data_IF_459123113248
#
_entry.id   IF_459123113248
#
_cell.length_a   1.000
_cell.length_b   1.000
_cell.length_c   1.000
_cell.angle_alpha   90.00
_cell.angle_beta   90.00
_cell.angle_gamma   90.00
#
_symmetry.space_group_name_H-M   'P 1'
#
loop_
_entity.id
_entity.type
_entity.pdbx_description
1 polymer ?
#
# COMPACT_ATOMS: atom_id res chain seq x y z
N UNK A 1 -14.02 12.62 0.20
CA UNK A 1 -14.37 11.36 0.92
C UNK A 1 -14.25 10.02 -0.77
N UNK A 2 -13.31 8.78 -0.87
CA UNK A 2 -13.80 8.12 -1.42
C UNK A 2 -13.73 6.71 -1.11
N UNK A 3 -14.32 5.79 -2.13
CA UNK A 3 -13.98 4.20 -1.61
C UNK A 3 -13.66 3.57 -2.94
N UNK A 4 -12.56 3.21 -3.27
CA UNK A 4 -11.91 2.30 -4.17
C UNK A 4 -12.52 0.64 -3.82
N UNK A 5 -13.05 0.23 -4.79
CA UNK A 5 -13.49 -1.63 -4.47
C UNK A 5 -13.15 -2.58 -5.91
N UNK A 6 -12.65 -3.57 -5.15
CA UNK A 6 -11.68 -4.63 -5.96
C UNK A 6 -13.05 -5.43 -6.00
N UNK A 7 -13.70 -5.97 -7.77
CA UNK A 7 -14.73 -6.99 -7.68
C UNK A 7 -14.09 -8.21 -7.02
N UNK A 8 -14.81 -9.36 -6.51
CA UNK A 8 -13.78 -10.82 -6.22
C UNK A 8 -14.73 -11.57 -7.44
N UNK A 9 -15.05 -11.29 -8.73
CA UNK A 9 -15.81 -12.40 -9.21
C UNK A 9 -14.67 -11.47 -10.80
N UNK A 10 -14.91 -12.25 -11.72
CA UNK A 10 -15.00 -12.09 -13.05
C UNK A 10 -16.36 -11.52 -14.24
N UNK A 11 -16.30 -10.31 -14.37
CA UNK A 11 -17.58 -9.65 -15.15
C UNK A 11 -17.49 -8.61 -15.00
N UNK A 12 -17.51 -8.02 -16.48
CA UNK A 12 -17.79 -6.65 -16.63
C UNK A 12 -18.78 -5.93 -16.52
N UNK A 13 -18.00 -4.86 -15.55
CA UNK A 13 -19.31 -3.86 -14.84
C UNK A 13 -19.74 -2.67 -15.40
N UNK A 14 -21.07 -2.51 -15.58
CA UNK A 14 -21.61 -1.44 -16.45
C UNK A 14 -21.17 -0.12 -16.34
N UNK A 15 -20.91 0.90 -16.88
CA UNK A 15 -20.55 1.94 -16.47
C UNK A 15 -21.09 3.07 -15.07
N UNK A 16 -22.65 2.68 -15.45
CA UNK A 16 -23.51 3.15 -14.31
C UNK A 16 -23.44 2.76 -12.60
N UNK A 17 -22.63 1.07 -12.79
CA UNK A 17 -22.67 0.34 -11.90
C UNK A 17 -21.80 1.08 -10.23
N UNK A 18 -21.09 2.26 -10.92
CA UNK A 18 -20.82 3.10 -9.59
C UNK A 18 -21.82 3.32 -8.47
N UNK A 19 -22.59 3.86 -9.16
CA UNK A 19 -24.08 4.68 -8.67
C UNK A 19 -24.61 3.57 -8.01
N UNK A 20 -25.09 2.71 -8.55
CA UNK A 20 -25.78 1.35 -8.04
C UNK A 20 -25.15 0.98 -6.44
N UNK A 21 -23.88 0.70 -6.34
CA UNK A 21 -23.01 0.88 -5.42
C UNK A 21 -23.35 1.59 -4.20
N UNK A 22 -22.77 2.49 -4.41
CA UNK A 22 -22.91 3.78 -3.80
C UNK A 22 -24.24 4.04 -3.33
N UNK A 23 -25.45 3.52 -3.53
CA UNK A 23 -26.82 3.91 -2.96
C UNK A 23 -26.97 2.64 -2.02
N UNK A 24 -26.06 1.75 -2.87
CA UNK A 24 -26.59 0.11 -1.81
C UNK A 24 -25.43 0.33 -0.39
N UNK A 25 -24.36 1.32 -0.35
CA UNK A 25 -23.62 1.47 0.42
C UNK A 25 -23.75 2.68 1.66
N UNK A 26 -24.84 3.52 1.00
CA UNK A 26 -25.11 4.33 1.83
C UNK A 26 -25.61 4.80 3.61
N UNK A 27 -25.08 5.01 4.19
CA UNK A 27 -24.81 5.29 5.50
C UNK A 27 -24.32 3.76 6.31
N UNK A 28 -23.36 3.03 5.75
CA UNK A 28 -22.55 2.04 6.18
C UNK A 28 -21.59 2.61 6.26
N UNK A 29 -20.90 2.51 7.17
CA UNK A 29 -19.04 2.41 7.68
C UNK A 29 -18.35 1.47 6.81
N UNK A 30 -17.29 1.34 6.11
CA UNK A 30 -16.42 0.50 5.37
C UNK A 30 -15.31 0.89 5.46
N UNK A 31 -14.25 0.19 6.04
CA UNK A 31 -12.37 0.43 5.80
C UNK A 31 -11.50 -0.19 5.09
N UNK A 32 -10.89 0.19 4.58
CA UNK A 32 -9.26 -0.36 3.88
C UNK A 32 -9.49 -1.84 4.57
N UNK A 33 -9.30 -2.83 3.74
CA UNK A 33 -8.49 -4.05 3.75
C UNK A 33 -10.15 -4.44 4.17
N UNK A 34 -11.47 -4.48 4.14
CA UNK A 34 -12.61 -5.06 4.40
C UNK A 34 -12.90 -5.85 3.26
N UNK A 35 -13.85 -7.02 3.20
CA UNK A 35 -14.72 -7.60 2.16
C UNK A 35 -15.74 -7.24 2.48
N UNK A 36 -16.88 -6.76 1.59
CA UNK A 36 -18.34 -6.78 1.85
C UNK A 36 -19.27 -7.17 0.52
N UNK A 37 -19.95 -7.61 1.11
CA UNK A 37 -21.37 -8.82 0.53
C UNK A 37 -22.16 -6.94 -0.07
N UNK A 38 -22.46 -7.08 -1.54
CA UNK A 38 -23.26 -6.34 -1.69
C UNK A 38 -24.66 -6.91 -2.73
N UNK A 39 -26.21 -7.17 -2.46
CA UNK A 39 -26.80 -7.32 -2.73
C UNK A 39 -27.55 -7.20 -4.35
N UNK A 40 -27.45 -7.45 -5.15
CA UNK A 40 -27.80 -6.80 -6.67
C UNK A 40 -28.42 -8.13 -7.51
N UNK A 41 -29.59 -7.64 -7.76
CA UNK A 41 -30.85 -8.58 -8.32
C UNK A 41 -30.78 -10.11 -7.50
N UNK A 42 -30.14 -9.98 -6.21
CA UNK A 42 -30.87 -11.18 -5.46
C UNK A 42 -29.71 -11.99 -5.38
N UNK A 43 -28.39 -11.70 -6.15
CA UNK A 43 -27.17 -12.70 -6.15
C UNK A 43 -26.27 -11.30 -4.81
N UNK A 44 -25.12 -12.47 -4.24
CA UNK A 44 -24.35 -11.30 -3.15
C UNK A 44 -23.14 -11.29 -4.02
N UNK A 45 -22.92 -10.04 -4.51
CA UNK A 45 -21.54 -9.38 -5.04
C UNK A 45 -20.64 -9.81 -4.09
N UNK A 46 -19.04 -9.94 -3.85
CA UNK A 46 -18.28 -9.49 -3.01
C UNK A 46 -17.36 -8.67 -3.49
N UNK A 47 -17.17 -7.96 -2.77
CA UNK A 47 -15.91 -6.95 -3.15
C UNK A 47 -14.69 -6.51 -2.14
N UNK A 48 -13.45 -6.49 -2.21
CA UNK A 48 -12.43 -6.10 -1.78
C UNK A 48 -12.03 -4.47 -1.69
N UNK A 49 -12.63 -3.46 -0.10
CA UNK A 49 -12.45 -2.02 0.35
C UNK A 49 -10.87 -2.34 -0.22
N UNK A 50 -10.15 -1.73 -1.27
CA UNK A 50 -8.67 -1.32 -1.64
C UNK A 50 -8.16 -0.06 -0.85
N UNK A 51 -9.36 0.86 -0.64
CA UNK A 51 -9.18 2.00 -0.36
C UNK A 51 -10.50 2.47 0.30
N UNK A 52 -10.53 2.81 1.41
CA UNK A 52 -11.00 4.05 2.14
C UNK A 52 -10.92 5.08 2.37
N UNK A 53 -11.40 6.64 2.24
CA UNK A 53 -10.22 8.02 2.59
C UNK A 53 -11.26 8.99 3.23
N UNK A 54 -11.11 9.35 4.53
CA UNK A 54 -10.46 8.40 5.37
C UNK A 54 -10.87 7.05 5.57
N UNK A 55 -10.07 6.58 6.12
CA UNK A 55 -10.45 5.10 6.82
C UNK A 55 -10.65 4.89 8.07
N UNK A 56 -11.99 4.67 9.09
CA UNK A 56 -12.57 4.52 8.20
C UNK A 56 -13.74 5.58 7.93
N UNK A 57 -14.67 5.00 6.76
CA UNK A 57 -15.44 5.79 6.04
C UNK A 57 -16.89 5.51 6.03
N UNK A 58 -17.82 6.32 6.31
CA UNK A 58 -19.25 6.40 5.98
C UNK A 58 -19.68 6.76 4.93
N UNK A 59 -20.03 6.39 4.33
CA UNK A 59 -20.56 6.58 2.80
C UNK A 59 -22.12 7.27 2.72
N UNK A 60 -21.69 8.57 2.29
CA UNK A 60 -22.52 9.57 2.10
C UNK A 60 -22.90 10.18 0.16
N UNK A 61 -23.88 10.79 0.34
CA UNK A 61 -23.99 11.43 -1.03
C UNK A 61 -23.02 12.15 -1.61
N UNK A 62 -21.37 12.30 -1.11
CA UNK A 62 -20.58 12.99 -1.69
C UNK A 62 -19.34 12.38 -1.67
N UNK A 63 -20.13 10.74 -1.12
CA UNK A 63 -18.48 9.53 -1.23
C UNK A 63 -18.44 9.09 -2.80
N UNK A 64 -17.48 9.74 -3.17
CA UNK A 64 -17.07 8.98 -4.84
C UNK A 64 -16.79 7.55 -4.52
N UNK A 65 -17.74 6.60 -5.31
CA UNK A 65 -16.72 5.13 -5.81
C UNK A 65 -16.45 4.75 -6.64
N UNK A 66 -15.56 4.08 -7.07
CA UNK A 66 -14.41 3.49 -7.81
C UNK A 66 -14.56 2.53 -8.02
N UNK A 67 -13.82 1.54 -8.78
CA UNK A 67 -13.63 0.32 -9.54
C UNK A 67 -11.99 0.21 -9.93
N UNK A 68 -11.24 -0.38 -8.87
CA UNK A 68 -10.02 -0.90 -9.22
C UNK A 68 -10.06 -1.73 -10.35
N UNK A 69 -9.80 -1.20 -11.75
CA UNK A 69 -9.42 -2.11 -12.85
C UNK A 69 -7.90 -2.79 -12.78
N UNK A 70 -7.61 -3.88 -12.52
CA UNK A 70 -6.15 -4.75 -12.28
C UNK A 70 -6.02 -4.66 -10.35
N UNK A 71 -5.38 -5.54 -10.23
CA UNK A 71 -4.72 -6.02 -8.72
C UNK A 71 -3.94 -4.58 -8.28
N UNK A 72 -4.76 -3.96 -7.54
CA UNK A 72 -3.69 -3.00 -6.84
C UNK A 72 -3.88 -3.51 -5.60
N UNK A 73 -2.06 -3.92 -5.04
CA UNK A 73 -1.82 -4.53 -3.61
C UNK A 73 -1.34 -3.42 -3.13
N UNK A 74 -1.90 -2.92 -1.95
CA UNK A 74 -1.53 -1.73 -0.95
C UNK A 74 -0.78 -2.87 0.33
N UNK A 75 0.16 -2.27 0.49
CA UNK A 75 0.88 -2.92 1.39
C UNK A 75 1.60 -1.43 2.42
N UNK A 76 1.13 -1.89 3.54
CA UNK A 76 1.15 -1.15 4.93
C UNK A 76 2.40 -1.64 6.08
N UNK A 77 3.44 -0.97 5.87
CA UNK A 77 4.64 -0.94 6.97
C UNK A 77 4.76 0.10 8.07
N UNK A 78 4.75 -0.70 9.13
CA UNK A 78 4.66 -0.23 10.65
C UNK A 78 6.30 0.41 10.52
N UNK A 79 6.85 1.07 11.43
CA UNK A 79 7.71 1.40 11.91
C UNK A 79 7.82 1.96 13.50
N UNK A 80 8.51 0.82 14.09
CA UNK A 80 8.58 1.44 15.97
C UNK A 80 8.89 2.87 15.75
N UNK A 81 9.72 3.78 14.53
CA UNK A 81 10.78 4.77 14.44
C UNK A 81 10.57 5.52 13.73
N UNK A 82 10.73 7.23 13.51
CA UNK A 82 10.03 7.37 11.79
C UNK A 82 10.62 7.08 10.62
N UNK A 83 10.26 6.87 9.36
CA UNK A 83 11.39 6.65 7.87
C UNK A 83 11.32 8.02 7.56
N UNK A 84 13.09 8.09 7.91
CA UNK A 84 13.56 9.40 7.65
C UNK A 84 13.47 9.23 6.00
N UNK A 85 14.10 8.19 4.70
CA UNK A 85 13.71 8.60 3.36
C UNK A 85 13.42 7.11 3.13
N UNK A 86 12.96 7.10 1.87
CA UNK A 86 12.76 5.77 1.18
C UNK A 86 13.42 6.26 -0.56
N UNK A 87 14.54 5.21 -0.57
CA UNK A 87 15.02 5.41 -1.80
C UNK A 87 14.61 4.29 -2.90
N UNK A 88 14.23 4.31 -4.30
CA UNK A 88 13.89 3.02 -5.29
C UNK A 88 15.00 2.87 -5.67
N UNK A 89 15.33 1.62 -5.83
CA UNK A 89 16.10 0.76 -7.12
C UNK A 89 15.59 -0.13 -7.72
N UNK A 90 16.35 -0.70 -8.80
CA UNK A 90 15.85 -2.19 -9.79
C UNK A 90 15.20 -2.96 -8.94
N UNK A 91 15.93 -3.22 -7.77
CA UNK A 91 15.42 -4.68 -7.16
C UNK A 91 14.29 -4.26 -6.07
N UNK A 92 13.54 -2.88 -5.73
CA UNK A 92 12.63 -2.75 -4.64
C UNK A 92 13.11 -1.28 -3.86
N UNK A 93 12.93 -1.46 -2.73
CA UNK A 93 13.08 -0.11 -2.17
C UNK A 93 13.81 -0.48 -0.85
N UNK A 94 14.86 0.79 -0.37
CA UNK A 94 15.47 1.33 0.77
C UNK A 94 15.08 1.97 1.61
N UNK A 95 14.79 1.72 2.75
CA UNK A 95 13.79 2.37 3.80
C UNK A 95 15.25 2.68 4.71
N UNK A 96 15.29 4.12 5.11
CA UNK A 96 16.12 4.63 5.93
C UNK A 96 15.32 4.94 7.26
N UNK A 97 15.92 4.85 8.57
CA UNK A 97 15.28 4.96 9.93
C UNK A 97 16.66 5.81 10.19
N UNK A 98 16.47 5.92 12.02
CA UNK A 98 17.83 6.79 12.18
C UNK A 98 18.90 6.12 12.44
N UNK A 99 18.83 5.13 12.83
CA UNK A 99 20.23 3.85 12.85
C UNK A 99 20.01 2.51 12.24
N UNK A 100 18.71 2.43 11.64
CA UNK A 100 18.25 1.02 10.47
C UNK A 100 18.75 1.68 9.08
N UNK A 101 18.62 0.28 8.45
CA UNK A 101 18.80 0.43 7.29
C UNK A 101 18.18 -1.42 6.40
N UNK A 102 16.59 -0.82 6.09
CA UNK A 102 16.23 -2.33 5.45
C UNK A 102 16.09 -2.04 3.94
N UNK A 103 15.93 -3.42 3.32
CA UNK A 103 16.03 -3.39 2.04
C UNK A 103 14.69 -4.11 2.11
N UNK A 104 13.61 -3.78 0.96
CA UNK A 104 12.29 -4.65 0.53
C UNK A 104 12.65 -4.72 -0.90
N UNK A 105 11.78 -6.23 -1.21
CA UNK A 105 11.79 -6.17 -2.56
C UNK A 105 10.86 -5.79 -3.18
N UNK A 106 10.31 -6.31 -4.36
CA UNK A 106 8.95 -5.22 -5.07
C UNK A 106 7.57 -5.68 -3.97
N UNK A 107 7.64 -6.96 -4.06
CA UNK A 107 6.90 -7.42 -2.70
C UNK A 107 6.66 -7.19 -1.52
N UNK A 108 7.28 -6.56 -1.37
CA UNK A 108 7.19 -5.45 0.39
C UNK A 108 8.10 -6.36 1.25
N UNK A 109 8.77 -7.70 0.84
CA UNK A 109 9.57 -8.79 1.79
C UNK A 109 11.10 -7.85 2.01
N UNK A 110 11.39 -8.65 2.97
CA UNK A 110 12.82 -7.55 3.85
C UNK A 110 13.73 -8.64 3.69
N UNK A 111 14.57 -8.30 2.71
CA UNK A 111 15.45 -8.78 2.14
C UNK A 111 17.19 -8.48 2.45
N UNK A 112 17.21 -7.19 3.51
CA UNK A 112 18.31 -7.31 4.46
C UNK A 112 17.66 -6.28 5.23
N UNK A 113 18.70 -6.40 6.74
CA UNK A 113 18.15 -5.43 7.76
C UNK A 113 19.39 -5.63 8.09
N UNK A 114 19.89 -4.39 9.18
CA UNK A 114 21.03 -3.73 10.10
C UNK A 114 21.15 -2.45 10.68
N UNK A 115 21.37 -2.62 11.67
CA UNK A 115 21.39 -0.97 12.47
C UNK A 115 22.97 -1.27 12.71
N UNK A 116 23.13 0.42 12.58
CA UNK A 116 24.42 1.39 12.88
C UNK A 116 24.43 1.76 13.76
N UNK A 117 25.67 2.07 14.90
CA UNK A 117 25.89 3.01 15.62
C UNK A 117 25.84 3.86 15.18
N UNK A 118 26.45 5.00 14.15
CA UNK A 118 26.36 5.54 13.42
C UNK A 118 26.16 5.74 11.72
N UNK A 119 25.24 6.01 11.65
CA UNK A 119 24.40 6.47 9.86
C UNK A 119 24.78 7.41 9.21
N UNK A 120 25.53 7.62 8.45
CA UNK A 120 25.66 8.41 7.93
C UNK A 120 25.13 9.18 6.73
N UNK A 121 25.17 8.14 5.60
CA UNK A 121 24.99 8.56 4.42
C UNK A 121 24.03 6.55 4.04
N UNK A 122 23.22 7.45 2.92
CA UNK A 122 22.53 5.88 2.15
C UNK A 122 22.87 6.26 0.84
N UNK A 123 23.21 5.67 -0.41
CA UNK A 123 22.73 5.35 -1.70
C UNK A 123 22.69 4.53 -2.12
N UNK A 124 21.83 4.79 -3.47
CA UNK A 124 20.92 3.34 -4.23
C UNK A 124 21.55 3.36 -5.57
N UNK A 125 21.78 3.27 -6.32
CA UNK A 125 22.15 2.52 -7.95
C UNK A 125 21.41 1.22 -8.52
N UNK A 126 21.52 1.31 -9.61
CA UNK A 126 20.77 0.19 -10.31
C UNK A 126 20.42 -1.40 -9.49
N UNK A 127 22.17 -1.49 -8.99
CA UNK A 127 22.41 -2.99 -8.69
C UNK A 127 23.01 -2.90 -7.08
N UNK A 128 23.29 -1.77 -6.82
CA UNK A 128 23.47 -1.86 -5.00
C UNK A 128 23.10 -1.02 -4.38
N UNK A 129 23.52 -0.99 -2.76
CA UNK A 129 23.24 -0.14 -1.90
C UNK A 129 24.24 0.61 -1.31
N UNK A 130 24.58 1.23 -1.09
CA UNK A 130 25.80 2.07 -0.54
C UNK A 130 25.35 2.48 0.90
N UNK A 131 26.53 2.07 2.00
CA UNK A 131 26.02 2.36 3.42
C UNK A 131 27.16 2.98 3.87
N UNK A 132 27.11 4.56 4.14
CA UNK A 132 28.52 5.02 4.95
C UNK A 132 27.99 4.97 6.22
N UNK A 133 28.49 4.41 7.11
CA UNK A 133 28.54 4.42 8.45
C UNK A 133 30.03 4.08 9.64
N UNK A 134 29.65 4.43 10.70
CA UNK A 134 30.87 4.88 11.84
C UNK A 134 31.79 6.22 10.40
N UNK A 135 33.07 6.17 11.36
CA UNK A 135 33.40 7.36 10.48
C UNK A 135 34.70 7.18 9.52
N UNK A 136 34.59 5.90 9.38
CA UNK A 136 35.30 5.50 7.68
C UNK A 136 34.95 4.25 7.00
N UNK A 137 33.81 4.16 7.37
CA UNK A 137 33.38 3.02 6.73
C UNK A 137 32.33 2.23 5.60
N UNK A 138 32.12 1.65 4.85
CA UNK A 138 31.29 1.60 4.15
C UNK A 138 30.94 0.26 3.73
N UNK A 139 29.72 -0.11 3.93
CA UNK A 139 29.23 -1.39 3.27
C UNK A 139 28.21 -1.23 1.81
N UNK A 140 28.82 -2.08 0.94
CA UNK A 140 28.32 -2.40 -0.20
C UNK A 140 27.14 -3.51 -0.10
N UNK A 141 25.97 -3.57 -0.22
CA UNK A 141 24.87 -4.64 -0.44
C UNK A 141 24.47 -4.62 -1.76
N UNK A 142 24.68 -5.97 -1.89
CA UNK A 142 24.16 -6.26 -3.65
C UNK A 142 23.18 -7.31 -3.00
N UNK A 143 21.61 -6.95 -3.13
CA UNK A 143 20.24 -7.99 -3.28
C UNK A 143 20.38 -8.52 -4.45
#
# INVERSE_FOLDING_TARGET
>A
MRVVLKPLFEAELPPDFSEVIKNKLMGKEVRTGEEIGIEILGKPLRFKVVLAEPSPLEVGKETRVEFSHGEIEVLDFEFDEPVKEVLPFEKGFVVVLNKEVLILNHDGQKVYSNEFEELNEVRASKGAVVIVHDKNKLRLVKP
#
